data_IF_058326201467
#
_entry.id   IF_058326201467
#
_cell.length_a   1.000
_cell.length_b   1.000
_cell.length_c   1.000
_cell.angle_alpha   90.00
_cell.angle_beta   90.00
_cell.angle_gamma   90.00
#
_symmetry.space_group_name_H-M   'P 1'
#
loop_
_entity.id
_entity.type
_entity.pdbx_description
1 polymer ?
#
# COMPACT_ATOMS: atom_id res chain seq x y z
N UNK A 1 9.59 -9.01 0.55
CA UNK A 1 8.47 -8.38 0.54
C UNK A 1 9.04 -7.11 -0.91
N UNK A 2 7.69 -7.60 -1.75
CA UNK A 2 8.23 -7.60 -2.88
C UNK A 2 8.17 -5.40 -3.14
N UNK A 3 9.18 -4.97 -3.88
CA UNK A 3 9.86 -3.28 -3.49
C UNK A 3 8.03 -2.71 -4.01
N UNK A 4 7.72 -3.81 -5.27
CA UNK A 4 6.30 -3.03 -6.15
C UNK A 4 5.37 -3.04 -5.14
N UNK A 5 5.08 -3.69 -4.23
CA UNK A 5 4.19 -4.25 -3.31
C UNK A 5 4.58 -2.96 -2.43
N UNK A 6 5.40 -2.13 -2.14
CA UNK A 6 5.60 -1.60 -0.75
C UNK A 6 5.77 0.09 -2.00
N UNK A 7 5.63 0.14 -2.95
CA UNK A 7 5.52 1.33 -4.27
C UNK A 7 3.68 1.42 -4.49
N UNK A 8 3.14 0.60 -4.37
CA UNK A 8 1.76 0.60 -4.20
C UNK A 8 1.24 1.10 -2.89
N UNK A 9 1.69 0.32 -1.61
CA UNK A 9 1.74 0.75 -0.58
C UNK A 9 2.13 2.68 -0.49
N UNK A 10 3.27 2.91 -1.13
CA UNK A 10 3.44 3.99 -0.82
C UNK A 10 2.73 5.12 -1.60
N UNK A 11 2.13 4.68 -2.53
CA UNK A 11 1.66 5.64 -3.84
C UNK A 11 0.10 5.19 -3.13
N UNK A 12 -0.41 4.54 -2.75
CA UNK A 12 -1.28 4.58 -2.16
C UNK A 12 -1.73 4.78 -0.73
N UNK A 13 -0.55 4.83 0.46
CA UNK A 13 -0.32 5.76 1.30
C UNK A 13 0.11 7.44 0.85
N UNK A 14 0.05 7.45 -0.08
CA UNK A 14 0.32 9.26 -0.35
C UNK A 14 -0.73 9.98 0.29
N UNK A 15 -2.13 9.15 1.25
CA UNK A 15 -2.60 9.79 2.12
C UNK A 15 -2.40 9.84 3.86
N UNK A 16 -0.91 8.86 4.04
CA UNK A 16 -0.37 8.55 5.84
C UNK A 16 0.07 9.79 6.63
N UNK A 17 -1.24 10.85 6.75
CA UNK A 17 -1.00 12.14 7.94
C UNK A 17 -1.73 12.11 8.37
N UNK A 18 -1.68 11.95 10.03
CA UNK A 18 -1.77 12.17 10.85
C UNK A 18 -3.44 11.30 11.04
N UNK A 19 -3.18 10.09 11.90
CA UNK A 19 -3.92 10.11 13.09
C UNK A 19 -4.03 9.13 14.07
N UNK A 20 -2.89 8.30 14.65
CA UNK A 20 -2.09 7.63 15.53
C UNK A 20 -1.88 8.07 17.13
N UNK A 21 -2.55 7.10 17.82
CA UNK A 21 -2.80 7.57 19.24
C UNK A 21 -1.71 7.25 20.05
N UNK A 22 -0.28 7.98 19.60
CA UNK A 22 0.42 8.71 21.07
C UNK A 22 1.10 9.64 20.46
N UNK A 23 1.63 10.52 20.94
CA UNK A 23 2.52 12.14 20.50
C UNK A 23 3.88 11.22 20.05
N UNK A 24 3.87 10.22 20.06
CA UNK A 24 5.19 9.81 20.20
C UNK A 24 5.13 8.67 19.14
N UNK A 25 4.35 7.97 18.71
CA UNK A 25 4.23 7.03 18.34
C UNK A 25 3.94 7.72 16.37
N UNK A 26 3.10 9.03 16.25
CA UNK A 26 2.34 9.45 15.54
C UNK A 26 3.68 10.39 14.91
N UNK A 27 4.74 10.84 15.50
CA UNK A 27 6.10 11.12 15.50
C UNK A 27 6.63 10.27 15.07
N UNK A 28 6.86 9.22 15.03
CA UNK A 28 8.03 7.98 14.76
C UNK A 28 7.40 7.78 13.52
N UNK A 29 6.16 7.65 13.24
CA UNK A 29 5.31 7.43 11.72
C UNK A 29 5.71 8.50 10.52
N UNK A 30 5.39 9.21 11.50
CA UNK A 30 5.50 10.84 10.20
C UNK A 30 6.75 10.88 9.98
N UNK A 31 8.05 10.93 10.69
CA UNK A 31 9.28 10.43 10.50
C UNK A 31 9.75 10.03 9.61
N UNK A 32 8.87 8.62 9.77
CA UNK A 32 9.02 7.17 8.31
C UNK A 32 8.75 7.81 6.92
N UNK A 33 7.35 8.13 7.13
CA UNK A 33 6.77 8.61 6.14
C UNK A 33 7.19 9.75 5.15
N UNK A 34 7.86 11.01 6.30
CA UNK A 34 8.74 12.28 5.44
C UNK A 34 9.60 11.61 5.01
N UNK A 35 10.17 9.92 4.66
CA UNK A 35 11.27 10.18 3.88
C UNK A 35 10.88 9.76 2.17
N UNK A 36 9.35 9.50 1.88
CA UNK A 36 8.62 9.00 0.79
C UNK A 36 8.71 10.65 0.29
N UNK A 37 9.87 11.04 -1.05
CA UNK A 37 9.44 12.12 -1.71
C UNK A 37 7.98 12.22 -2.54
N UNK A 38 7.08 12.59 -1.78
CA UNK A 38 5.40 12.64 -2.01
C UNK A 38 5.49 13.57 -3.42
N UNK A 39 6.17 15.01 -3.04
CA UNK A 39 5.59 16.13 -4.03
C UNK A 39 6.38 14.94 -5.63
N UNK A 40 7.14 14.25 -5.63
CA UNK A 40 7.98 14.16 -6.52
C UNK A 40 7.17 12.89 -7.73
N UNK A 41 6.25 12.39 -5.89
CA UNK A 41 5.30 11.18 -6.89
C UNK A 41 3.67 11.90 -7.38
N UNK A 42 3.58 13.07 -6.78
CA UNK A 42 2.64 13.90 -7.24
C UNK A 42 2.58 14.36 -8.34
N UNK A 43 3.84 15.37 -8.67
CA UNK A 43 3.84 15.79 -9.63
C UNK A 43 3.92 14.89 -10.97
N UNK A 44 4.13 13.31 -10.70
CA UNK A 44 4.75 12.30 -11.79
C UNK A 44 3.36 12.21 -11.96
N UNK A 45 2.42 11.27 -10.83
CA UNK A 45 1.06 11.02 -10.96
C UNK A 45 0.22 11.75 -11.67
N UNK A 46 0.27 13.50 -11.60
CA UNK A 46 -0.54 14.39 -12.63
C UNK A 46 0.38 14.50 -13.73
N UNK A 47 1.69 14.10 -14.26
CA UNK A 47 2.28 14.10 -15.30
C UNK A 47 1.72 13.10 -16.53
N UNK A 48 1.66 11.92 -15.44
CA UNK A 48 0.98 10.40 -16.12
C UNK A 48 -0.53 10.63 -16.32
N UNK A 49 -1.14 11.17 -15.59
CA UNK A 49 -2.66 11.55 -16.07
C UNK A 49 -2.95 12.41 -17.17
N UNK A 50 -2.22 13.28 -17.13
CA UNK A 50 -2.38 14.15 -18.02
C UNK A 50 -2.10 13.72 -19.52
N UNK A 51 -0.67 13.04 -19.54
CA UNK A 51 -0.08 12.75 -20.88
C UNK A 51 0.24 11.39 -21.17
N UNK A 52 -0.60 10.53 -20.38
CA UNK A 52 -0.36 8.71 -20.77
C UNK A 52 -1.69 8.24 -20.65
N UNK A 53 -2.13 8.31 -21.43
CA UNK A 53 -3.75 7.84 -21.71
C UNK A 53 -3.92 6.21 -21.24
N UNK A 54 -2.71 5.45 -21.06
CA UNK A 54 -3.00 4.12 -20.52
C UNK A 54 -3.16 4.29 -18.60
N UNK A 55 -2.32 5.11 -18.44
CA UNK A 55 -2.42 5.47 -17.01
C UNK A 55 -3.67 6.26 -16.12
N UNK A 56 -4.47 7.16 -17.18
CA UNK A 56 -5.52 7.76 -17.41
C UNK A 56 -6.64 6.49 -16.68
N UNK A 57 -6.73 5.50 -18.15
CA UNK A 57 -7.65 4.23 -17.71
C UNK A 57 -7.56 3.80 -16.94
N UNK A 58 -6.11 3.21 -16.47
CA UNK A 58 -5.79 2.71 -15.10
C UNK A 58 -6.81 3.61 -13.91
N UNK A 59 -6.75 5.05 -13.90
CA UNK A 59 -7.21 5.92 -12.74
C UNK A 59 -8.76 5.50 -13.32
N UNK A 60 -8.99 5.65 -14.23
CA UNK A 60 -10.68 5.35 -14.53
C UNK A 60 -11.28 4.71 -14.17
N UNK A 61 -10.76 3.32 -14.34
CA UNK A 61 -11.09 2.17 -13.84
C UNK A 61 -11.07 1.76 -12.47
N UNK A 62 -10.00 2.45 -11.79
CA UNK A 62 -10.23 2.17 -10.03
C UNK A 62 -11.09 2.82 -9.62
N UNK A 63 -11.75 4.34 -10.23
CA UNK A 63 -12.83 5.03 -9.95
C UNK A 63 -14.26 4.15 -10.55
N UNK A 64 -14.05 3.66 -11.40
CA UNK A 64 -15.47 2.72 -11.93
C UNK A 64 -16.54 1.41 -10.93
N UNK A 65 -17.32 1.42 -11.25
CA UNK A 65 -18.24 0.33 -10.29
C UNK A 65 -17.66 -0.61 -10.44
N UNK A 66 -17.08 -1.72 -11.34
CA UNK A 66 -16.28 -3.16 -11.08
C UNK A 66 -15.69 -2.86 -9.76
N UNK A 67 -14.69 -1.98 -10.06
CA UNK A 67 -13.61 -1.93 -9.06
C UNK A 67 -14.15 -1.52 -7.13
N UNK A 68 -15.23 -0.37 -7.35
CA UNK A 68 -16.16 -0.08 -6.24
C UNK A 68 -16.82 -1.44 -5.67
N UNK A 69 -17.66 -2.40 -6.42
CA UNK A 69 -18.15 -3.54 -6.15
C UNK A 69 -17.30 -4.88 -5.36
N UNK A 70 -16.10 -5.03 -6.33
CA UNK A 70 -15.15 -5.61 -5.50
C UNK A 70 -14.48 -5.20 -4.08
N UNK A 71 -14.16 -3.65 -3.97
CA UNK A 71 -13.80 -3.67 -2.73
C UNK A 71 -14.77 -3.72 -1.63
N UNK A 72 -15.78 -3.02 -1.95
CA UNK A 72 -16.94 -3.58 -1.35
C UNK A 72 -17.37 -4.91 -0.85
N UNK A 73 -17.41 -5.91 -1.84
CA UNK A 73 -16.83 -7.02 -1.24
C UNK A 73 -16.49 -8.25 -0.78
N UNK A 74 -14.91 -7.34 -1.48
CA UNK A 74 -13.83 -7.54 0.19
C UNK A 74 -13.88 -7.10 1.39
N UNK A 75 -14.75 -5.60 1.96
CA UNK A 75 -14.93 -5.34 3.03
C UNK A 75 -16.02 -5.74 3.69
N UNK A 76 -17.04 -6.27 2.87
CA UNK A 76 -17.92 -7.12 3.78
C UNK A 76 -16.96 -9.04 4.68
N UNK A 77 -16.52 -9.33 3.53
CA UNK A 77 -15.47 -10.46 4.83
C UNK A 77 -15.34 -10.05 6.22
N UNK A 78 -15.61 -11.21 6.85
CA UNK A 78 -15.37 -11.34 8.17
C UNK A 78 -14.33 -11.32 8.40
N UNK A 79 -13.49 -11.62 7.55
CA UNK A 79 -11.81 -12.19 7.81
C UNK A 79 -10.87 -10.50 7.38
N UNK A 80 -11.67 -9.83 6.67
CA UNK A 80 -11.35 -8.53 6.30
C UNK A 80 -11.46 -7.40 7.94
N UNK A 81 -12.54 -7.64 8.17
CA UNK A 81 -13.42 -7.00 8.82
C UNK A 81 -11.78 -6.93 10.33
N UNK A 82 -12.18 -8.34 11.06
CA UNK A 82 -11.30 -8.73 11.94
C UNK A 82 -9.33 -8.11 11.89
N UNK A 83 -9.34 -8.12 10.99
CA UNK A 83 -8.09 -7.39 10.04
C UNK A 83 -7.83 -6.01 10.55
N UNK A 84 -9.02 -5.41 9.95
CA UNK A 84 -8.83 -4.04 10.17
C UNK A 84 -8.78 -3.74 11.71
N UNK A 85 -9.74 -4.59 12.11
CA UNK A 85 -10.21 -4.25 13.66
C UNK A 85 -8.30 -4.31 14.52
N UNK A 86 -8.39 -5.08 14.43
CA UNK A 86 -6.93 -5.61 14.72
C UNK A 86 -6.15 -4.22 14.52
N UNK A 87 -5.66 -3.76 13.11
CA UNK A 87 -5.01 -2.91 12.79
C UNK A 87 -5.56 -1.32 13.95
N UNK A 88 -6.77 -1.01 13.68
CA UNK A 88 -7.17 -0.10 14.62
C UNK A 88 -7.01 0.08 15.89
N UNK A 89 -7.04 -1.51 16.82
CA UNK A 89 -6.49 -1.68 18.25
C UNK A 89 -5.27 -1.06 18.58
N UNK A 90 -4.50 -1.14 17.01
CA UNK A 90 -2.93 -1.39 17.10
C UNK A 90 -2.62 0.00 17.05
N UNK A 91 -3.43 0.84 16.99
CA UNK A 91 -3.63 2.33 16.67
C UNK A 91 -3.04 2.74 15.49
N UNK A 92 -3.27 2.20 14.40
CA UNK A 92 -3.72 2.30 13.22
C UNK A 92 -4.70 2.45 12.83
N UNK A 93 -5.21 3.78 11.88
CA UNK A 93 -6.62 4.26 11.71
C UNK A 93 -6.58 3.90 10.29
N UNK A 94 -6.73 3.09 9.85
CA UNK A 94 -6.62 2.48 8.38
C UNK A 94 -7.80 2.44 8.06
N UNK A 95 -9.28 2.98 8.48
CA UNK A 95 -10.04 3.38 7.81
C UNK A 95 -10.22 4.62 7.46
N UNK A 96 -9.54 5.34 8.29
CA UNK A 96 -9.29 6.71 8.18
C UNK A 96 -8.35 6.64 6.72
N UNK A 97 -7.77 6.12 6.51
CA UNK A 97 -6.58 6.24 5.31
C UNK A 97 -6.92 5.56 4.11
N UNK A 98 -7.65 4.37 3.94
CA UNK A 98 -8.87 3.93 2.95
C UNK A 98 -9.79 4.95 2.53
N UNK A 99 -10.22 6.05 3.72
CA UNK A 99 -11.52 6.51 3.20
C UNK A 99 -10.73 7.70 2.19
N UNK A 100 -9.51 8.40 2.66
CA UNK A 100 -8.59 9.51 1.98
C UNK A 100 -8.30 8.97 0.95
N UNK A 101 -7.81 7.57 0.37
CA UNK A 101 -7.36 7.47 -0.60
C UNK A 101 -8.08 7.24 -1.43
N UNK A 102 -9.94 6.62 -1.12
CA UNK A 102 -10.94 6.87 -2.19
C UNK A 102 -11.21 8.22 -2.56
N UNK A 103 -11.13 9.53 -1.47
CA UNK A 103 -11.25 10.54 -1.59
C UNK A 103 -10.46 11.20 -2.98
N UNK A 104 -9.03 10.89 -2.69
CA UNK A 104 -7.94 11.34 -3.75
C UNK A 104 -8.10 10.94 -5.02
N UNK A 105 -8.88 9.44 -5.38
CA UNK A 105 -8.66 8.66 -6.45
C UNK A 105 -10.45 9.10 -6.64
N UNK A 106 -11.45 9.72 -6.33
CA UNK A 106 -12.65 10.05 -6.71
C UNK A 106 -12.16 11.44 -7.32
N UNK A 107 -11.18 12.21 -6.96
CA UNK A 107 -10.88 13.67 -7.25
C UNK A 107 -10.10 13.60 -8.65
N UNK A 108 -9.70 12.49 -9.13
CA UNK A 108 -8.26 12.55 -9.68
C UNK A 108 -9.05 12.78 -11.23
N UNK A 109 -8.67 14.08 -11.65
CA UNK A 109 -9.13 13.96 -13.12
C UNK A 109 -8.93 13.03 -13.92
N UNK A 110 -10.18 12.05 -14.80
CA UNK A 110 -9.90 11.32 -15.79
C UNK A 110 -11.01 11.43 -17.25
N UNK A 111 -10.88 13.02 -17.03
CA UNK A 111 -11.96 13.45 -18.35
C UNK A 111 -11.56 12.67 -19.58
N UNK A 112 -10.40 12.64 -19.67
CA UNK A 112 -9.60 12.41 -21.15
C UNK A 112 -9.48 10.60 -21.23
N UNK A 113 -10.17 9.94 -19.88
CA UNK A 113 -9.23 8.36 -19.96
C UNK A 113 -10.62 8.02 -21.29
N UNK A 114 -10.22 7.32 -21.99
CA UNK A 114 -11.31 5.82 -22.59
C UNK A 114 -11.61 5.21 -21.54
N UNK A 115 -12.83 4.90 -20.87
CA UNK A 115 -13.42 3.90 -20.26
C UNK A 115 -13.28 2.75 -20.75
N UNK A 116 -13.72 2.47 -21.91
CA UNK A 116 -13.60 1.08 -22.28
C UNK A 116 -12.18 0.21 -22.13
N UNK A 117 -11.05 1.19 -21.89
CA UNK A 117 -9.78 0.25 -21.81
C UNK A 117 -9.57 0.42 -19.81
N UNK A 118 -8.94 -0.95 -19.67
CA UNK A 118 -8.61 -1.04 -18.32
C UNK A 118 -7.28 0.16 -17.77
N UNK A 119 -6.41 0.03 -18.86
CA UNK A 119 -4.98 1.04 -19.27
C UNK A 119 -4.07 0.17 -18.06
N UNK A 120 -3.15 0.71 -17.88
CA UNK A 120 -2.19 0.45 -17.16
C UNK A 120 -1.32 1.28 -16.49
N UNK A 121 -0.33 0.73 -15.24
CA UNK A 121 0.71 1.22 -14.36
C UNK A 121 2.00 1.26 -14.56
N UNK A 122 2.19 0.06 -15.72
CA UNK A 122 3.40 -0.09 -15.82
C UNK A 122 4.57 0.70 -16.01
N UNK A 123 4.51 1.57 -17.26
CA UNK A 123 5.07 3.28 -17.13
C UNK A 123 5.31 3.98 -16.25
N UNK A 124 4.61 4.25 -15.86
CA UNK A 124 4.72 5.04 -14.02
C UNK A 124 5.43 3.94 -13.12
N UNK A 125 5.12 2.83 -12.60
CA UNK A 125 5.86 2.17 -11.89
C UNK A 125 7.68 1.73 -12.07
N UNK A 126 7.57 2.12 -13.55
CA UNK A 126 9.33 1.43 -14.08
C UNK A 126 9.76 2.92 -13.37
N UNK A 127 9.18 4.22 -13.32
CA UNK A 127 9.66 5.66 -12.91
C UNK A 127 9.64 5.73 -11.67
N UNK A 128 8.54 4.82 -10.88
CA UNK A 128 8.01 4.97 -9.57
C UNK A 128 9.21 4.69 -8.65
N UNK A 129 9.51 3.16 -9.09
CA UNK A 129 9.95 2.43 -8.10
C UNK A 129 11.56 2.77 -7.89
N UNK A 130 12.60 3.22 -8.79
CA UNK A 130 13.88 3.82 -8.53
C UNK A 130 13.69 4.89 -7.40
N UNK A 131 12.42 5.55 -7.62
CA UNK A 131 12.48 6.97 -6.55
C UNK A 131 12.26 6.01 -5.25
N UNK A 132 11.47 4.75 -4.79
CA UNK A 132 10.86 4.46 -3.66
C UNK A 132 12.29 4.29 -2.42
N UNK A 133 12.50 5.46 -1.39
CA UNK A 133 13.30 4.84 -0.23
C UNK A 133 13.38 3.95 0.54
N UNK A 134 13.59 2.49 0.12
CA UNK A 134 13.39 1.48 0.23
C UNK A 134 14.38 1.58 1.64
N UNK A 135 15.54 1.02 1.46
CA UNK A 135 17.09 1.32 2.61
C UNK A 135 16.85 2.55 3.19
N UNK A 136 16.61 4.05 2.95
CA UNK A 136 16.12 4.65 4.41
C UNK A 136 14.85 4.67 5.32
N UNK A 137 13.90 3.79 4.58
CA UNK A 137 12.89 3.34 4.90
C UNK A 137 13.38 2.02 6.27
N UNK A 138 13.84 1.45 5.65
CA UNK A 138 14.41 -0.13 6.37
C UNK A 138 15.13 0.12 7.62
N UNK A 139 15.98 1.49 7.26
CA UNK A 139 16.78 2.17 8.07
C UNK A 139 16.19 2.51 9.13
N UNK A 140 15.29 3.58 8.86
CA UNK A 140 14.49 4.32 10.29
C UNK A 140 13.55 3.73 10.78
N UNK A 141 13.27 2.55 9.85
CA UNK A 141 11.85 1.59 10.93
C UNK A 141 12.68 0.47 11.80
N UNK A 142 14.20 -0.04 11.23
CA UNK A 142 15.05 -0.78 12.56
C UNK A 142 15.49 0.14 13.68
N UNK A 143 16.16 1.20 13.48
CA UNK A 143 16.03 2.40 14.09
C UNK A 143 15.30 2.85 15.33
N UNK A 144 13.84 2.96 14.71
CA UNK A 144 12.63 3.22 15.66
C UNK A 144 12.26 1.66 16.21
N UNK A 145 12.56 0.57 16.17
CA UNK A 145 12.74 -0.74 16.69
C UNK A 145 13.62 -0.53 18.11
N UNK A 146 14.64 0.00 17.37
CA UNK A 146 15.71 0.37 18.79
C UNK A 146 15.19 1.29 19.47
N UNK A 147 14.67 2.13 19.38
CA UNK A 147 15.04 3.64 20.30
C UNK A 147 13.47 4.18 20.71
N UNK A 148 12.27 3.55 19.75
CA UNK A 148 11.15 3.83 20.35
C UNK A 148 10.69 2.79 21.05
N UNK A 149 9.82 3.11 22.53
CA UNK A 149 9.58 1.90 22.97
C UNK A 149 7.80 1.40 22.42
N UNK A 150 7.19 2.61 21.72
CA UNK A 150 5.87 2.41 21.59
C UNK A 150 5.71 1.92 20.17
N UNK A 151 7.00 2.29 19.13
CA UNK A 151 7.30 1.66 18.41
C UNK A 151 7.34 0.52 18.31
N UNK A 152 8.12 0.21 19.22
CA UNK A 152 8.50 -1.47 19.21
C UNK A 152 7.56 -1.86 19.51
N UNK A 153 6.59 -1.86 20.27
CA UNK A 153 5.68 -2.02 21.05
C UNK A 153 4.34 -2.42 19.20
N UNK A 154 4.00 -1.44 18.53
CA UNK A 154 3.38 -1.74 17.59
C UNK A 154 4.33 -2.82 16.36
N UNK A 155 5.28 -2.77 16.12
CA UNK A 155 6.03 -4.01 15.67
C UNK A 155 6.04 -5.48 16.05
N UNK A 156 5.87 -5.25 17.38
CA UNK A 156 5.82 -6.53 18.05
C UNK A 156 4.41 -7.21 17.90
N UNK A 157 3.41 -6.58 18.02
CA UNK A 157 2.08 -6.50 17.70
C UNK A 157 2.04 -7.19 16.15
N UNK A 158 2.40 -6.43 15.60
CA UNK A 158 2.36 -6.80 14.07
C UNK A 158 3.14 -7.76 13.45
N UNK A 159 3.92 -8.30 14.10
CA UNK A 159 5.00 -9.51 14.15
C UNK A 159 4.38 -10.55 14.63
N UNK A 160 3.00 -10.32 15.35
CA UNK A 160 2.43 -11.39 16.01
C UNK A 160 2.16 -12.55 15.33
N UNK A 161 1.90 -14.13 15.87
CA UNK A 161 1.13 -15.19 15.48
C UNK A 161 0.07 -14.34 15.31
N UNK A 162 -0.92 -13.87 15.95
CA UNK A 162 -2.40 -13.82 15.32
C UNK A 162 -2.34 -12.54 14.42
N UNK A 163 -1.52 -11.92 14.29
CA UNK A 163 -1.39 -11.21 13.32
C UNK A 163 -1.05 -11.57 12.18
N UNK A 164 -0.20 -13.16 11.82
CA UNK A 164 0.25 -13.70 10.80
C UNK A 164 -1.84 -14.91 10.71
N UNK A 165 -1.96 -14.92 11.45
CA UNK A 165 -3.19 -15.97 11.25
C UNK A 165 -4.26 -15.21 10.91
N UNK A 166 -4.19 -13.51 10.88
CA UNK A 166 -5.57 -13.09 10.77
C UNK A 166 -5.00 -12.54 8.57
N UNK A 167 -3.71 -11.96 8.34
CA UNK A 167 -3.62 -11.95 7.35
C UNK A 167 -3.77 -13.51 6.57
N UNK A 168 -3.25 -14.94 6.65
CA UNK A 168 -3.41 -15.71 6.83
C UNK A 168 -4.84 -16.15 5.76
N UNK A 169 -5.57 -15.99 7.00
CA UNK A 169 -7.11 -16.14 6.59
C UNK A 169 -7.73 -14.83 5.34
N UNK A 170 -7.66 -13.70 5.50
CA UNK A 170 -7.44 -13.04 4.32
C UNK A 170 -6.89 -13.30 3.41
N UNK A 171 -5.54 -13.56 2.43
CA UNK A 171 -4.87 -14.06 1.57
C UNK A 171 -5.75 -15.27 1.07
N UNK A 172 -6.64 -16.09 1.55
CA UNK A 172 -7.01 -17.45 1.52
C UNK A 172 -8.56 -17.41 0.64
N UNK A 173 -9.29 -15.88 1.04
CA UNK A 173 -10.36 -15.30 0.39
C UNK A 173 -10.37 -15.22 -1.22
N UNK A 174 -11.11 -16.33 -1.52
CA UNK A 174 -11.93 -15.59 -3.22
C UNK A 174 -11.94 -14.27 -3.56
N UNK A 175 -11.89 -13.40 -2.86
CA UNK A 175 -11.94 -11.65 -3.13
C UNK A 175 -10.86 -11.19 -3.10
N UNK A 176 -9.90 -11.75 -2.19
CA UNK A 176 -8.54 -11.01 -2.31
C UNK A 176 -7.82 -12.21 -3.55
N UNK A 177 -8.01 -13.45 -4.11
CA UNK A 177 -7.37 -13.44 -5.57
C UNK A 177 -8.17 -12.84 -6.57
N UNK A 178 -9.51 -12.67 -6.55
CA UNK A 178 -10.05 -11.49 -7.45
C UNK A 178 -9.17 -10.14 -7.80
N UNK A 179 -8.63 -9.29 -6.87
CA UNK A 179 -8.24 -8.71 -6.23
C UNK A 179 -6.86 -8.48 -6.69
N UNK A 180 -5.94 -9.44 -6.14
CA UNK A 180 -4.78 -9.53 -7.36
C UNK A 180 -4.96 -9.81 -8.86
N UNK A 181 -5.69 -10.12 -9.23
CA UNK A 181 -5.74 -10.48 -10.48
C UNK A 181 -5.93 -9.31 -11.17
N UNK A 182 -6.84 -8.80 -10.74
CA UNK A 182 -7.52 -7.37 -11.06
C UNK A 182 -5.99 -6.10 -10.78
N UNK A 183 -5.18 -6.43 -9.61
CA UNK A 183 -3.94 -5.57 -9.56
C UNK A 183 -2.95 -5.90 -10.38
N UNK A 184 -2.63 -7.12 -11.00
CA UNK A 184 -1.77 -7.47 -11.58
C UNK A 184 -2.22 -7.17 -13.39
N UNK A 185 -3.75 -7.75 -13.76
CA UNK A 185 -3.99 -6.41 -15.22
C UNK A 185 -3.68 -5.39 -14.99
N UNK A 186 -3.79 -4.89 -13.89
CA UNK A 186 -3.48 -3.14 -13.82
C UNK A 186 -1.93 -2.95 -14.36
N UNK A 187 -0.90 -3.89 -14.31
CA UNK A 187 0.37 -4.03 -14.05
C UNK A 187 1.40 -4.23 -12.80
N UNK A 188 0.36 -3.90 -11.68
CA UNK A 188 1.06 -3.94 -10.31
C UNK A 188 1.31 -5.72 -9.93
N UNK A 189 3.12 -5.71 -9.93
CA UNK A 189 3.36 -6.82 -9.82
C UNK A 189 3.19 -7.49 -8.34
N UNK A 190 2.68 -8.27 -8.18
CA UNK A 190 2.56 -8.53 -6.40
C UNK A 190 2.27 -10.46 -6.38
N UNK A 191 3.51 -10.17 -5.80
CA UNK A 191 4.55 -11.85 -5.42
C UNK A 191 3.83 -11.47 -3.98
N UNK A 192 3.23 -12.52 -3.76
CA UNK A 192 2.47 -13.52 -2.74
C UNK A 192 2.65 -14.78 -2.13
N UNK A 193 3.98 -15.43 -2.90
CA UNK A 193 4.47 -16.43 -2.40
C UNK A 193 5.30 -15.63 -1.72
N UNK A 194 4.68 -15.86 -0.24
CA UNK A 194 6.15 -15.83 0.73
C UNK A 194 6.89 -17.35 0.94
N UNK A 195 7.71 -17.24 0.00
CA UNK A 195 8.58 -17.68 -0.04
C UNK A 195 10.31 -16.92 -0.58
N UNK A 196 10.72 -16.99 0.95
CA UNK A 196 12.07 -16.51 0.96
C UNK A 196 12.81 -17.10 0.26
N UNK A 197 13.30 -15.84 -0.82
CA UNK A 197 14.80 -16.64 -1.13
C UNK A 197 15.69 -15.84 -0.16
N UNK A 198 15.94 -16.44 1.29
CA UNK A 198 16.60 -16.15 2.33
C UNK A 198 18.27 -17.04 1.91
N UNK A 199 18.15 -17.64 0.91
CA UNK A 199 19.66 -18.14 -0.09
C UNK A 199 20.20 -17.07 -0.46
N UNK A 200 19.63 -15.98 -0.47
CA UNK A 200 20.07 -14.92 -0.94
C UNK A 200 20.77 -13.66 -0.18
N UNK A 201 20.26 -14.09 1.23
CA UNK A 201 20.66 -13.07 2.71
C UNK A 201 21.97 -14.27 3.24
N UNK A 202 21.81 -15.56 3.01
CA UNK A 202 23.03 -16.51 3.40
C UNK A 202 24.29 -16.54 2.76
N UNK A 203 24.41 -15.80 1.50
CA UNK A 203 25.35 -15.68 0.71
C UNK A 203 26.28 -14.05 1.46
N UNK A 204 26.25 -13.29 2.37
CA UNK A 204 26.62 -12.51 2.81
C UNK A 204 27.34 -12.66 3.99
N UNK A 205 27.41 -13.30 4.62
CA UNK A 205 28.59 -13.85 5.70
C UNK A 205 29.39 -14.28 6.02
N UNK A 206 29.78 -14.88 4.83
CA UNK A 206 31.15 -15.16 4.62
C UNK A 206 32.46 -13.97 3.97
#
# INVERSE_FOLDING_TARGET
MDKSLLVLAALVTSGFAASISSRSLDNDLREIYNLIPKQKYLEMAKRYLRDDPDFANAVAFLQGDEWNELIKSLLAQEEIQQLIQFLEESNLPVKKYMLRIKEKLDKADTSKADRKSKGTFKRFLKEAIPLFPYEDLVAAIKKKIASSPEFRQLYTKLSSNEAGLLVERVVRLPETSKLLAYIAELGLIVDLEGKPKLEDLKKEQD
#
